data_IF_275872542658
#
_entry.id   IF_275872542658
#
_cell.length_a   1.000
_cell.length_b   1.000
_cell.length_c   1.000
_cell.angle_alpha   90.00
_cell.angle_beta   90.00
_cell.angle_gamma   90.00
#
_symmetry.space_group_name_H-M   'P 1'
#
loop_
_entity.id
_entity.type
_entity.pdbx_description
1 polymer ?
#
# COMPACT_ATOMS: atom_id res chain seq x y z
N UNK A 1 -18.40 -6.97 -1.47
CA UNK A 1 -17.73 -7.64 0.49
C UNK A 1 -16.97 -6.41 1.03
N UNK A 2 -17.28 -6.12 2.29
CA UNK A 2 -16.81 -4.82 2.59
C UNK A 2 -15.23 -4.94 3.01
N UNK A 3 -14.83 -3.82 3.05
CA UNK A 3 -13.58 -3.73 2.65
C UNK A 3 -12.72 -4.41 4.28
N UNK A 4 -12.90 -4.36 5.76
CA UNK A 4 -13.38 -4.70 6.40
C UNK A 4 -13.19 -5.73 6.69
N UNK A 5 -14.31 -7.00 6.23
CA UNK A 5 -14.54 -7.74 5.60
C UNK A 5 -13.43 -8.96 5.30
N UNK A 6 -12.90 -8.28 4.26
CA UNK A 6 -12.23 -8.95 3.55
C UNK A 6 -10.78 -8.68 3.86
N UNK A 7 -10.38 -7.43 5.19
CA UNK A 7 -9.30 -7.58 5.69
C UNK A 7 -9.38 -8.21 6.73
N UNK A 8 -10.26 -8.56 7.88
CA UNK A 8 -9.88 -9.41 8.47
C UNK A 8 -10.01 -10.83 8.64
N UNK A 9 -10.64 -11.19 7.22
CA UNK A 9 -10.11 -12.67 6.66
C UNK A 9 -8.76 -12.99 6.52
N UNK A 10 -8.06 -11.91 5.58
CA UNK A 10 -6.80 -12.27 5.30
C UNK A 10 -5.53 -11.60 6.65
N UNK A 11 -6.08 -10.67 8.16
CA UNK A 11 -5.25 -10.82 8.69
C UNK A 11 -4.98 -11.31 10.35
N UNK A 12 -6.43 -12.63 10.41
CA UNK A 12 -6.86 -13.37 11.31
C UNK A 12 -5.61 -14.87 11.45
N UNK A 13 -4.85 -14.61 10.59
CA UNK A 13 -3.84 -15.82 10.44
C UNK A 13 -2.61 -15.41 10.81
N UNK A 14 -1.68 -14.63 10.91
CA UNK A 14 -0.27 -14.24 11.22
C UNK A 14 0.22 -12.76 11.31
N UNK A 15 -0.91 -12.07 12.28
CA UNK A 15 0.18 -11.02 12.77
C UNK A 15 -0.03 -10.36 13.84
N UNK A 16 0.18 -9.78 14.94
CA UNK A 16 -0.19 -9.78 16.11
C UNK A 16 -1.22 -8.49 16.10
N UNK A 17 -2.51 -8.76 17.02
CA UNK A 17 -3.55 -8.21 17.31
C UNK A 17 -3.33 -7.00 17.64
N UNK A 18 -2.18 -5.84 17.91
CA UNK A 18 -2.20 -5.09 18.66
C UNK A 18 -1.37 -4.28 17.18
N UNK A 19 -0.55 -4.14 16.06
CA UNK A 19 -0.36 -3.63 15.28
C UNK A 19 -0.98 -3.58 13.63
N UNK A 20 -2.24 -4.09 13.95
CA UNK A 20 -2.96 -4.22 13.04
C UNK A 20 -4.13 -3.64 12.50
N UNK A 21 -4.32 -2.90 11.82
CA UNK A 21 -5.44 -2.40 11.34
C UNK A 21 -5.12 -1.08 10.11
N UNK A 22 -5.52 -1.91 9.11
CA UNK A 22 -5.07 -0.62 7.58
C UNK A 22 -6.54 0.30 7.85
N UNK A 23 -5.60 1.33 7.87
CA UNK A 23 -6.38 2.58 8.25
C UNK A 23 -6.60 3.05 6.49
N UNK A 24 -8.51 3.53 6.32
CA UNK A 24 -8.54 3.80 4.90
C UNK A 24 -8.57 5.20 5.32
N UNK A 25 -7.49 5.94 5.06
CA UNK A 25 -7.43 7.78 5.04
C UNK A 25 -7.92 8.12 3.54
N UNK A 26 -8.63 8.74 3.97
CA UNK A 26 -9.35 9.79 2.32
C UNK A 26 -7.88 10.68 2.46
N UNK A 27 -7.71 11.09 1.22
CA UNK A 27 -6.99 11.56 1.21
C UNK A 27 -7.76 13.57 1.39
N UNK A 28 -7.46 14.24 2.50
CA UNK A 28 -8.46 15.47 2.67
C UNK A 28 -8.10 16.23 1.92
N UNK A 29 -8.14 16.13 1.04
CA UNK A 29 -8.42 17.32 -0.13
C UNK A 29 -9.42 16.66 -1.76
N UNK A 30 -9.04 15.20 -1.77
CA UNK A 30 -9.43 14.16 -3.02
C UNK A 30 -10.27 13.44 -3.13
N UNK A 31 -11.03 12.94 -2.20
CA UNK A 31 -12.11 11.87 -2.01
C UNK A 31 -11.82 10.74 -2.38
N UNK A 32 -10.50 10.58 -2.60
CA UNK A 32 -10.14 9.21 -2.47
C UNK A 32 -9.60 8.73 -1.01
N UNK A 33 -9.97 7.01 -1.29
CA UNK A 33 -9.58 6.29 -0.17
C UNK A 33 -8.14 5.64 -0.42
N UNK A 34 -7.31 5.52 0.68
CA UNK A 34 -6.03 4.80 0.87
C UNK A 34 -6.07 3.93 1.69
N UNK A 35 -5.63 2.37 1.52
CA UNK A 35 -5.23 1.77 3.02
C UNK A 35 -3.83 2.49 3.21
N UNK A 36 -3.66 2.51 4.52
CA UNK A 36 -2.61 2.56 5.13
C UNK A 36 -1.97 1.58 6.41
N UNK A 37 -0.51 1.61 6.73
CA UNK A 37 -0.35 1.27 8.01
C UNK A 37 0.86 2.06 8.17
N UNK A 38 0.40 2.41 9.54
CA UNK A 38 1.91 3.10 10.38
C UNK A 38 2.54 2.29 11.08
N UNK A 39 3.91 2.03 11.24
CA UNK A 39 4.56 1.87 12.37
C UNK A 39 4.16 2.30 13.55
N UNK A 40 4.44 1.32 14.97
CA UNK A 40 4.39 1.63 15.45
C UNK A 40 5.32 2.83 15.98
N UNK A 41 5.21 3.78 17.06
CA UNK A 41 6.22 4.59 16.95
C UNK A 41 6.02 5.03 18.69
N UNK A 42 7.21 5.69 19.46
CA UNK A 42 6.52 5.62 20.95
C UNK A 42 5.81 7.20 20.89
N UNK A 43 4.92 8.23 19.71
CA UNK A 43 4.16 8.42 19.57
C UNK A 43 2.92 7.65 19.11
N UNK A 44 2.65 6.68 18.41
CA UNK A 44 1.78 6.29 18.09
C UNK A 44 2.07 4.67 18.82
N UNK A 45 1.74 4.26 19.97
CA UNK A 45 2.32 2.84 20.12
C UNK A 45 0.88 1.70 20.39
N UNK A 46 -0.17 2.65 19.99
CA UNK A 46 -1.33 1.55 19.74
C UNK A 46 -2.31 1.23 18.35
N UNK A 47 -1.15 1.53 17.43
CA UNK A 47 -1.46 2.24 15.58
C UNK A 47 -2.84 1.65 15.13
N UNK A 48 -3.84 2.36 15.64
CA UNK A 48 -5.20 2.49 14.78
C UNK A 48 -4.94 2.08 13.13
N UNK A 49 -6.40 1.86 12.78
CA UNK A 49 -7.50 2.62 12.76
C UNK A 49 -8.79 1.67 12.16
N UNK A 50 -9.40 1.54 13.34
CA UNK A 50 -11.76 1.31 12.62
C UNK A 50 -12.09 1.60 11.53
N UNK A 51 -12.86 0.61 10.35
CA UNK A 51 -14.19 1.06 9.10
C UNK A 51 -14.91 -0.20 8.89
N UNK A 52 -16.31 0.30 9.65
CA UNK A 52 -17.28 -0.53 9.07
C UNK A 52 -18.10 -0.60 8.08
N UNK A 53 -18.00 0.22 7.21
CA UNK A 53 -18.75 0.41 6.53
C UNK A 53 -18.73 0.95 4.87
N UNK A 54 -16.95 0.52 4.15
CA UNK A 54 -16.99 0.81 3.17
C UNK A 54 -16.93 -0.66 2.13
N UNK A 55 -17.24 -0.89 1.23
CA UNK A 55 -17.05 -2.11 0.14
C UNK A 55 -15.69 -1.57 -0.64
N UNK A 56 -15.66 -3.23 -1.20
CA UNK A 56 -14.18 -3.33 -2.14
C UNK A 56 -14.44 -2.65 -3.55
N UNK A 57 -15.70 -2.71 -3.92
CA UNK A 57 -16.24 -1.31 -4.80
C UNK A 57 -16.59 -0.24 -5.04
N UNK A 58 -16.56 0.21 -4.00
CA UNK A 58 -16.59 1.69 -3.78
C UNK A 58 -14.90 2.22 -3.46
N UNK A 59 -14.16 1.39 -2.77
CA UNK A 59 -12.84 1.72 -2.68
C UNK A 59 -11.92 1.88 -4.36
N UNK A 60 -12.46 0.95 -4.73
CA UNK A 60 -11.75 0.49 -5.92
C UNK A 60 -12.28 1.94 -6.89
N UNK A 61 -13.57 2.14 -7.20
CA UNK A 61 -14.14 3.83 -7.85
C UNK A 61 -13.46 5.33 -7.37
N UNK A 62 -12.84 5.40 -6.34
CA UNK A 62 -12.27 6.26 -6.10
C UNK A 62 -11.07 6.35 -6.34
N UNK A 63 -10.71 4.91 -6.07
CA UNK A 63 -8.99 5.56 -6.56
C UNK A 63 -9.09 5.35 -8.13
N UNK A 64 -9.96 4.42 -9.06
CA UNK A 64 -9.71 5.10 -10.18
C UNK A 64 -10.05 6.15 -10.59
N UNK A 65 -11.34 7.11 -9.93
CA UNK A 65 -11.64 8.27 -10.46
C UNK A 65 -10.47 9.26 -10.20
N UNK A 66 -9.56 8.86 -9.37
CA UNK A 66 -8.55 9.45 -8.80
C UNK A 66 -7.77 10.21 -9.41
N UNK A 67 -7.36 11.23 -10.09
CA UNK A 67 -6.18 11.47 -10.75
C UNK A 67 -4.67 11.42 -10.33
N UNK A 68 -4.68 11.41 -8.96
CA UNK A 68 -3.60 11.40 -8.37
C UNK A 68 -3.09 9.78 -7.97
N UNK A 69 -4.17 8.90 -7.50
CA UNK A 69 -3.91 7.41 -7.53
C UNK A 69 -3.65 6.76 -8.88
N UNK A 70 -5.05 7.21 -9.69
CA UNK A 70 -4.57 6.28 -11.24
C UNK A 70 -3.57 5.80 -11.79
N UNK A 71 -2.75 6.67 -11.46
CA UNK A 71 -0.87 6.09 -12.46
C UNK A 71 -0.67 5.03 -11.54
N UNK A 72 -0.77 4.75 -10.41
CA UNK A 72 -0.78 4.09 -9.27
C UNK A 72 -1.09 2.59 -9.80
N UNK A 73 -2.80 2.83 -9.65
CA UNK A 73 -3.44 1.35 -10.12
C UNK A 73 -2.95 0.85 -11.22
N UNK A 74 -2.51 1.79 -12.39
CA UNK A 74 -2.77 1.22 -13.52
C UNK A 74 -0.81 0.83 -13.23
N UNK A 75 0.16 1.58 -13.11
CA UNK A 75 1.59 0.97 -12.51
C UNK A 75 1.27 -0.92 -11.59
N UNK A 76 0.14 -0.99 -11.22
CA UNK A 76 0.06 -2.13 -10.09
C UNK A 76 -0.84 -2.99 -11.21
N UNK A 77 -1.66 -2.99 -11.82
CA UNK A 77 -2.25 -3.84 -13.00
C UNK A 77 -1.18 -4.56 -13.84
N UNK A 78 0.14 -3.17 -14.52
CA UNK A 78 1.16 -3.85 -15.53
C UNK A 78 1.94 -4.88 -14.67
N UNK A 79 2.24 -4.21 -13.00
CA UNK A 79 2.82 -5.60 -12.01
C UNK A 79 2.23 -7.25 -12.31
N UNK A 80 0.51 -6.61 -11.95
CA UNK A 80 0.56 -8.08 -11.97
C UNK A 80 0.41 -8.98 -13.19
N UNK A 81 0.59 -8.46 -14.31
CA UNK A 81 -0.01 -8.36 -15.70
C UNK A 81 1.49 -9.23 -16.12
N UNK A 82 2.77 -8.47 -15.31
CA UNK A 82 3.99 -8.86 -16.06
C UNK A 82 4.34 -10.15 -14.98
N UNK A 83 3.79 -10.29 -14.08
CA UNK A 83 3.61 -11.66 -13.07
C UNK A 83 2.50 -12.77 -13.36
N UNK A 84 1.59 -12.51 -14.42
CA UNK A 84 0.57 -13.41 -14.75
C UNK A 84 -0.19 -13.92 -13.66
N UNK A 85 -0.58 -12.46 -12.96
CA UNK A 85 -1.84 -12.97 -12.01
C UNK A 85 -2.92 -12.17 -12.36
N UNK A 86 -2.53 -11.63 -13.29
CA UNK A 86 -3.76 -10.57 -14.48
C UNK A 86 -3.77 -11.02 -16.08
N UNK A 87 -4.25 -11.76 -16.55
CA UNK A 87 -4.39 -11.82 -18.03
C UNK A 87 -3.91 -10.19 -18.40
N UNK A 88 -3.78 -10.29 -19.93
CA UNK A 88 -3.08 -8.55 -20.60
C UNK A 88 -4.30 -8.49 -21.06
N UNK A 89 -5.41 -8.97 -21.11
CA UNK A 89 -6.54 -8.03 -21.87
C UNK A 89 -7.32 -7.96 -20.61
N UNK A 90 -7.25 -8.37 -19.54
CA UNK A 90 -7.96 -8.15 -18.10
C UNK A 90 -7.68 -6.87 -17.74
N UNK A 91 -8.48 -6.31 -17.13
CA UNK A 91 -8.02 -5.06 -16.22
C UNK A 91 -8.33 -5.22 -14.33
N UNK A 92 -7.75 -5.07 -13.55
CA UNK A 92 -7.82 -5.05 -12.13
C UNK A 92 -9.07 -4.76 -11.74
N UNK A 93 -9.74 -5.73 -11.30
CA UNK A 93 -11.25 -5.76 -10.52
C UNK A 93 -11.50 -4.97 -8.89
N UNK A 94 -12.22 -5.01 -8.11
CA UNK A 94 -12.47 -4.32 -6.83
C UNK A 94 -11.75 -5.40 -5.94
N UNK A 95 -11.89 -6.36 -5.97
CA UNK A 95 -11.33 -7.51 -4.52
C UNK A 95 -10.10 -7.66 -4.76
N UNK A 96 -9.36 -7.72 -6.55
CA UNK A 96 -7.92 -7.59 -7.03
C UNK A 96 -7.44 -7.20 -6.09
N UNK A 97 -7.71 -5.53 -6.96
CA UNK A 97 -7.06 -4.21 -6.37
C UNK A 97 -6.97 -4.03 -4.61
N UNK A 98 -7.97 -4.38 -3.87
CA UNK A 98 -8.09 -4.15 -2.52
C UNK A 98 -7.12 -5.22 -1.54
N UNK A 99 -7.09 -6.41 -2.40
CA UNK A 99 -6.81 -7.49 -1.47
C UNK A 99 -4.89 -7.21 -1.65
N UNK A 100 -4.56 -6.36 -3.14
CA UNK A 100 -3.31 -6.28 -3.86
C UNK A 100 -2.95 -4.86 -2.52
N UNK A 101 -3.38 -4.18 -2.42
CA UNK A 101 -3.46 -3.07 -1.06
C UNK A 101 -3.48 -3.37 0.06
N UNK A 102 -4.00 -4.03 0.46
CA UNK A 102 -4.03 -4.79 1.96
C UNK A 102 -2.68 -5.69 2.15
N UNK A 103 -2.44 -6.49 0.90
CA UNK A 103 -0.72 -7.43 1.16
C UNK A 103 0.35 -6.20 0.92
N UNK A 104 0.27 -4.75 0.32
CA UNK A 104 1.19 -4.12 0.14
C UNK A 104 1.68 -3.67 1.54
N UNK A 105 0.61 -3.18 2.30
CA UNK A 105 1.19 -2.40 3.78
C UNK A 105 1.09 -3.59 4.37
N UNK A 106 0.74 -4.78 4.44
CA UNK A 106 1.17 -6.41 4.93
C UNK A 106 2.91 -6.55 4.32
N UNK A 107 3.30 -6.13 3.49
CA UNK A 107 4.44 -6.05 3.24
C UNK A 107 5.40 -5.11 3.86
N UNK A 108 5.23 -3.97 3.98
CA UNK A 108 5.95 -2.78 4.89
C UNK A 108 5.60 -3.48 6.22
N UNK A 109 4.90 -3.75 6.48
CA UNK A 109 5.17 -4.19 8.25
C UNK A 109 6.00 -5.57 8.36
N UNK A 110 5.96 -6.79 7.01
CA UNK A 110 6.55 -7.68 7.47
C UNK A 110 8.54 -7.42 7.44
N UNK A 111 8.25 -6.48 6.17
CA UNK A 111 9.86 -5.42 6.45
C UNK A 111 10.32 -4.67 7.64
N UNK A 112 9.62 -4.35 8.48
CA UNK A 112 10.16 -3.87 9.57
C UNK A 112 10.13 -4.57 10.21
N UNK A 113 9.43 -5.64 10.79
CA UNK A 113 9.37 -6.70 11.70
C UNK A 113 10.64 -7.37 11.69
N UNK A 114 11.12 -7.93 10.79
CA UNK A 114 12.04 -8.91 10.06
C UNK A 114 13.67 -8.15 10.13
N UNK A 115 13.70 -6.51 9.86
CA UNK A 115 14.62 -6.32 9.59
C UNK A 115 15.05 -5.56 10.42
N UNK A 116 13.96 -4.63 11.19
CA UNK A 116 14.19 -3.84 12.46
C UNK A 116 13.83 -4.15 13.76
N UNK A 117 12.58 -4.79 13.64
CA UNK A 117 12.11 -4.87 15.07
C UNK A 117 13.00 -6.10 15.58
N UNK A 118 12.91 -7.63 15.27
CA UNK A 118 13.90 -8.83 15.59
C UNK A 118 15.10 -8.36 15.75
N UNK A 119 15.67 -7.39 15.21
CA UNK A 119 17.06 -6.86 15.15
C UNK A 119 17.42 -5.81 16.31
N UNK A 120 16.09 -5.92 17.10
CA UNK A 120 16.71 -4.58 18.57
C UNK A 120 16.05 -3.37 17.67
N UNK A 121 16.04 -2.61 16.82
CA UNK A 121 15.88 -1.27 16.57
C UNK A 121 14.34 -1.17 16.36
N UNK A 122 13.89 0.53 15.97
CA UNK A 122 12.40 0.85 16.52
C UNK A 122 11.70 1.33 15.10
N UNK A 123 10.43 1.39 14.96
CA UNK A 123 9.75 2.27 13.94
C UNK A 123 9.87 3.07 13.87
N UNK A 124 11.03 3.98 14.57
CA UNK A 124 11.13 5.22 14.07
C UNK A 124 12.31 5.20 13.28
N UNK A 125 13.57 4.29 13.65
CA UNK A 125 14.41 4.30 12.42
C UNK A 125 14.11 3.49 11.46
N UNK A 126 12.42 2.96 10.77
CA UNK A 126 12.07 2.50 9.90
C UNK A 126 11.67 3.43 9.03
N UNK A 127 10.76 4.28 9.71
CA UNK A 127 10.73 5.62 9.14
C UNK A 127 11.70 6.88 8.76
N UNK A 128 12.75 7.06 9.27
CA UNK A 128 13.84 7.64 9.44
C UNK A 128 14.29 6.99 7.90
N UNK A 129 15.00 6.02 7.72
CA UNK A 129 15.60 4.59 6.63
C UNK A 129 14.71 5.08 5.72
N UNK A 130 13.26 4.92 5.31
CA UNK A 130 12.61 5.02 4.36
C UNK A 130 12.35 6.43 3.74
N UNK A 131 12.35 7.45 4.84
CA UNK A 131 12.38 8.83 4.58
C UNK A 131 13.71 8.97 3.58
N UNK A 132 14.82 8.91 3.61
CA UNK A 132 16.15 9.29 3.58
C UNK A 132 16.19 8.93 2.05
N UNK A 133 15.58 7.18 1.69
CA UNK A 133 15.69 6.61 0.75
C UNK A 133 14.82 7.50 -0.41
N UNK A 134 13.48 7.79 0.28
CA UNK A 134 12.60 8.67 -0.78
C UNK A 134 13.23 10.03 -1.01
N UNK A 135 13.92 10.68 -0.25
CA UNK A 135 14.61 11.87 -0.38
C UNK A 135 15.92 11.76 -1.63
N UNK A 136 16.22 10.48 -1.35
CA UNK A 136 17.92 10.26 -2.41
C UNK A 136 17.12 10.36 -3.77
N UNK A 137 15.85 10.10 -3.72
CA UNK A 137 15.03 9.84 -5.12
C UNK A 137 14.56 10.84 -5.99
N UNK A 138 14.50 12.44 -4.57
CA UNK A 138 14.11 13.13 -5.09
C UNK A 138 12.22 13.58 -4.85
N UNK A 139 12.32 12.73 -4.58
CA UNK A 139 10.33 12.61 -4.21
C UNK A 139 9.73 13.46 -3.78
N UNK A 140 11.04 14.46 -2.38
CA UNK A 140 10.15 15.56 -2.32
C UNK A 140 9.57 16.61 -3.58
N UNK A 141 10.77 17.18 -4.26
CA UNK A 141 10.36 17.76 -5.05
C UNK A 141 9.18 17.47 -6.52
N UNK A 142 9.45 16.12 -6.49
CA UNK A 142 8.45 15.43 -7.70
C UNK A 142 7.14 15.66 -6.98
N UNK A 143 7.45 15.16 -5.67
CA UNK A 143 5.28 15.60 -5.04
C UNK A 143 4.70 16.88 -5.11
N UNK A 144 6.22 18.23 -5.11
CA UNK A 144 5.46 19.47 -5.44
C UNK A 144 5.65 19.67 -6.59
N UNK A 145 6.11 18.94 -7.42
CA UNK A 145 5.71 19.10 -8.87
C UNK A 145 4.37 18.51 -9.28
N UNK A 146 4.20 17.48 -9.00
CA UNK A 146 2.90 16.78 -9.41
C UNK A 146 1.84 17.90 -8.73
N UNK A 147 1.62 18.49 -7.72
CA UNK A 147 0.59 19.22 -7.04
C UNK A 147 0.40 20.39 -7.76
N UNK A 148 1.83 20.76 -8.46
CA UNK A 148 1.16 21.96 -9.28
C UNK A 148 0.59 21.05 -10.47
N UNK A 149 1.50 20.52 -11.09
CA UNK A 149 0.59 19.94 -12.23
C UNK A 149 0.35 17.94 -12.43
N UNK A 150 -0.92 17.96 -12.63
CA UNK A 150 -0.92 15.95 -12.54
C UNK A 150 -0.32 15.33 -13.33
N UNK A 151 0.13 15.98 -14.21
CA UNK A 151 1.27 15.00 -15.34
C UNK A 151 2.30 14.05 -15.00
N UNK A 152 2.74 15.03 -13.64
CA UNK A 152 4.15 14.19 -12.98
C UNK A 152 3.65 13.12 -11.95
N UNK A 153 2.21 12.85 -11.80
CA UNK A 153 1.74 11.75 -10.85
C UNK A 153 2.33 10.72 -11.02
N UNK A 154 2.04 10.14 -12.78
CA UNK A 154 2.70 8.82 -13.47
C UNK A 154 4.12 8.51 -12.81
N UNK A 155 5.11 10.00 -13.25
CA UNK A 155 6.64 9.81 -12.86
C UNK A 155 7.19 9.95 -11.15
N UNK A 156 5.60 10.35 -10.12
CA UNK A 156 5.77 10.21 -8.86
C UNK A 156 5.76 8.94 -8.42
N UNK A 157 4.90 8.29 -9.23
CA UNK A 157 4.40 7.08 -8.54
C UNK A 157 5.33 5.67 -8.90
N UNK A 158 5.72 6.08 -10.36
CA UNK A 158 7.04 5.17 -10.80
C UNK A 158 8.58 5.17 -10.05
N UNK A 159 8.74 6.63 -9.57
CA UNK A 159 9.88 6.92 -8.63
C UNK A 159 9.65 6.54 -7.31
N UNK A 160 8.28 6.35 -6.44
CA UNK A 160 8.03 5.74 -5.22
C UNK A 160 8.48 4.35 -5.62
N UNK A 161 8.39 3.81 -6.74
CA UNK A 161 8.53 2.17 -6.57
C UNK A 161 9.75 1.85 -6.30
N UNK A 162 11.17 2.85 -6.66
CA UNK A 162 12.22 2.81 -7.03
C UNK A 162 12.78 2.19 -5.56
N UNK A 163 12.02 2.80 -4.76
CA UNK A 163 12.36 2.71 -2.87
C UNK A 163 12.32 1.13 -2.80
N UNK A 164 13.42 0.72 -2.17
CA UNK A 164 13.77 -0.46 -1.42
C UNK A 164 12.67 -1.28 -0.90
N UNK A 165 11.83 0.08 -0.07
CA UNK A 165 10.88 0.04 1.02
C UNK A 165 9.23 -0.41 0.56
N UNK A 166 9.01 0.49 -1.04
CA UNK A 166 8.14 0.13 -1.85
C UNK A 166 8.52 -0.87 -2.63
N UNK A 167 9.56 -1.49 -2.84
CA UNK A 167 9.75 -2.68 -3.39
C UNK A 167 9.69 -3.86 -2.95
N UNK A 168 9.91 -3.73 -1.71
CA UNK A 168 9.74 -4.73 -0.76
C UNK A 168 8.46 -5.03 -0.74
N UNK A 169 7.33 -4.19 -0.13
CA UNK A 169 5.94 -4.47 -0.21
C UNK A 169 5.24 -4.75 -1.34
N UNK A 170 5.58 -4.73 -2.67
CA UNK A 170 5.09 -4.53 -3.64
C UNK A 170 5.37 -6.51 -4.31
N UNK A 171 6.91 -7.08 -3.70
CA UNK A 171 7.19 -8.09 -3.71
C UNK A 171 6.63 -8.95 -3.01
N UNK A 172 6.47 -8.83 -2.02
CA UNK A 172 5.45 -9.20 -0.75
C UNK A 172 4.33 -9.14 -1.42
N UNK A 173 3.76 -8.65 -1.73
CA UNK A 173 1.90 -8.55 -2.13
C UNK A 173 2.13 -9.85 -3.85
N UNK A 174 2.85 -9.80 -4.30
CA UNK A 174 2.77 -10.35 -5.95
C UNK A 174 3.07 -11.83 -5.18
N UNK A 175 4.22 -12.00 -3.99
CA UNK A 175 4.42 -13.59 -3.63
C UNK A 175 3.33 -13.48 -3.26
N UNK A 176 2.15 -13.50 -1.73
CA UNK A 176 1.13 -13.74 -1.73
C UNK A 176 -0.19 -14.02 -2.75
N UNK A 177 -0.33 -12.95 -3.42
CA UNK A 177 -1.19 -13.43 -4.49
C UNK A 177 -0.90 -14.69 -5.31
N UNK A 178 0.45 -15.00 -5.57
CA UNK A 178 0.93 -16.30 -6.34
C UNK A 178 0.15 -17.60 -5.21
N UNK A 179 0.86 -17.52 -4.60
CA UNK A 179 0.22 -18.77 -3.05
C UNK A 179 -1.53 -18.72 -2.97
N UNK A 180 -2.07 -17.33 -3.19
CA UNK A 180 -4.12 -17.65 -2.61
C UNK A 180 -4.24 -18.31 -4.59
N UNK A 181 -3.60 -18.35 -5.24
CA UNK A 181 -3.80 -18.05 -6.47
C UNK A 181 -3.83 -19.71 -6.98
N UNK A 182 -3.06 -20.30 -6.26
CA UNK A 182 -2.54 -21.86 -6.57
C UNK A 182 -2.98 -22.59 -5.20
N UNK A 183 -3.86 -21.79 -4.14
CA UNK A 183 -4.95 -22.66 -3.31
C UNK A 183 -6.65 -22.73 -4.07
#
# INVERSE_FOLDING_TARGET
>A
MRLFDLVSRHYQQTTPVFFYDPILTQLEDDGAYITRMAPPTNENKNGGIYLPDVTTDEYYSSCISNVRILPGVQQKEQLLKQHRLLPVEESINANLLSLYMILHEEGHWVHLNSDYILNGLTGEEYLKDSALALEALGIKELREKAKRNPNYYAELQETYRKSNFEKYADDYSIKRLKEIKNL
#
